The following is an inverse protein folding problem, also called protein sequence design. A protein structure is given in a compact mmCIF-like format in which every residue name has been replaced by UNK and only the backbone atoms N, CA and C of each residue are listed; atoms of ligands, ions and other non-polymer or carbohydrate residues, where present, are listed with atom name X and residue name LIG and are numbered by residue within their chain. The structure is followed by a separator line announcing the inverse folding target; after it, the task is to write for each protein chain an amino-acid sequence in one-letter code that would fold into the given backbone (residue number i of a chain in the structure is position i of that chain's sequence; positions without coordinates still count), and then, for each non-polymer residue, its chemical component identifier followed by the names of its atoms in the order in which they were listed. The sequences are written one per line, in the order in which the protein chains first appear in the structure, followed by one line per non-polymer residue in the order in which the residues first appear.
data_IF_616327082871
#
_entry.id   IF_616327082871
#
_cell.length_a   1.000
_cell.length_b   1.000
_cell.length_c   1.000
_cell.angle_alpha   90.00
_cell.angle_beta   90.00
_cell.angle_gamma   90.00
#
_symmetry.space_group_name_H-M   'P 1'
#
loop_
_entity.id
_entity.type
_entity.pdbx_description
1 polymer ?
#
# COMPACT_ATOMS: atom_id res chain seq x y z
N UNK A 1 -16.09 -4.10 -0.63
CA UNK A 1 -16.54 -2.97 -1.60
C UNK A 1 -17.75 -2.86 -1.60
N UNK A 2 -18.87 -3.85 -1.73
CA UNK A 2 -20.41 -3.77 -2.27
C UNK A 2 -21.16 -2.20 -1.01
N UNK A 3 -20.70 -1.81 -0.51
CA UNK A 3 -20.79 -0.66 0.27
C UNK A 3 -20.18 0.72 0.00
N UNK A 4 -19.63 0.65 -0.48
CA UNK A 4 -18.20 1.65 -0.71
C UNK A 4 -18.73 2.38 -2.60
N UNK A 5 -19.06 3.70 -2.21
CA UNK A 5 -19.55 4.33 -3.41
C UNK A 5 -17.99 5.57 -4.06
N UNK A 6 -17.24 5.66 -3.02
CA UNK A 6 -15.74 6.26 -3.52
C UNK A 6 -14.96 5.63 -2.83
N UNK A 7 -13.45 5.84 -3.40
CA UNK A 7 -12.19 5.81 -2.53
C UNK A 7 -11.40 6.76 -3.32
N UNK A 8 -10.27 7.11 -1.94
CA UNK A 8 -9.64 8.18 -1.60
C UNK A 8 -8.62 7.64 -1.57
N UNK A 9 -7.44 8.17 -2.26
CA UNK A 9 -6.09 7.20 -1.66
C UNK A 9 -5.28 8.21 -1.42
N UNK A 10 -4.04 8.46 -0.41
CA UNK A 10 -3.06 9.22 -0.60
C UNK A 10 -2.17 8.57 -1.54
N UNK A 11 -1.43 9.77 -1.57
CA UNK A 11 -0.09 9.22 -2.31
C UNK A 11 1.29 9.94 -2.21
N UNK A 12 2.55 9.07 -1.70
CA UNK A 12 3.89 9.72 -1.64
C UNK A 12 3.98 10.39 -2.54
N UNK A 13 4.37 9.79 -3.63
CA UNK A 13 4.81 10.26 -5.21
C UNK A 13 3.62 9.54 -6.17
N UNK A 14 3.93 10.62 -7.46
CA UNK A 14 3.14 10.48 -8.62
C UNK A 14 4.51 10.48 -9.54
N UNK A 15 4.57 9.53 -10.00
CA UNK A 15 5.76 9.25 -11.35
C UNK A 15 5.31 9.73 -12.65
N UNK A 16 6.01 9.95 -13.31
CA UNK A 16 6.10 11.03 -14.63
C UNK A 16 4.82 10.12 -15.65
N UNK A 17 5.16 8.57 -15.26
CA UNK A 17 4.35 7.71 -16.32
C UNK A 17 2.44 7.62 -15.37
N UNK A 18 1.96 8.05 -14.47
CA UNK A 18 1.01 8.42 -13.71
C UNK A 18 0.90 7.43 -12.79
N UNK A 19 1.93 6.65 -12.29
CA UNK A 19 1.86 5.43 -11.73
C UNK A 19 1.58 6.13 -10.52
N UNK A 20 1.05 5.44 -9.52
CA UNK A 20 0.76 6.21 -7.55
C UNK A 20 2.02 5.39 -6.85
N UNK A 21 2.46 6.15 -6.43
CA UNK A 21 3.23 5.31 -5.05
C UNK A 21 2.94 5.92 -4.10
N UNK A 22 2.84 4.55 -3.14
CA UNK A 22 2.02 5.30 -1.83
C UNK A 22 2.29 4.25 -0.74
N UNK A 23 1.90 4.02 0.29
CA UNK A 23 1.90 2.80 1.39
C UNK A 23 1.74 1.34 0.57
N UNK A 24 2.18 0.01 1.35
CA UNK A 24 1.69 -1.20 0.87
C UNK A 24 0.52 -0.97 0.67
N UNK A 25 -0.29 -2.19 -0.09
CA UNK A 25 -1.93 -2.30 -0.22
C UNK A 25 -2.71 -1.57 -0.78
N UNK A 26 -2.04 -0.56 -1.35
CA UNK A 26 -2.67 0.64 -1.94
C UNK A 26 -2.77 0.21 -3.37
N UNK A 27 -2.42 -0.15 -4.03
CA UNK A 27 -2.45 -1.14 -5.16
C UNK A 27 -3.76 -1.82 -5.11
N UNK A 28 -3.49 -2.74 -4.11
CA UNK A 28 -4.94 -3.59 -3.67
C UNK A 28 -6.01 -3.32 -3.79
N UNK A 29 -6.38 -2.39 -2.88
CA UNK A 29 -7.17 -1.62 -2.60
C UNK A 29 -7.97 -0.50 -4.35
N UNK A 30 -7.33 -0.28 -4.97
CA UNK A 30 -7.30 0.41 -5.94
C UNK A 30 -7.77 -0.82 -7.18
N UNK A 31 -7.21 -1.95 -6.87
CA UNK A 31 -7.76 -3.06 -8.05
C UNK A 31 -8.98 -3.82 -8.03
N UNK A 32 -8.71 -3.90 -6.26
CA UNK A 32 -10.76 -4.09 -6.54
C UNK A 32 -11.71 -2.88 -6.04
N UNK A 33 -11.08 -2.29 -5.52
CA UNK A 33 -12.15 -0.76 -6.09
C UNK A 33 -12.92 -0.80 -7.76
N UNK A 34 -11.52 -0.80 -8.45
CA UNK A 34 -11.58 -1.06 -9.62
C UNK A 34 -12.92 -2.38 -10.02
N UNK A 35 -12.67 -3.64 -9.37
CA UNK A 35 -13.12 -4.42 -9.88
C UNK A 35 -14.80 -4.64 -9.61
N UNK A 36 -14.65 -3.24 -8.67
CA UNK A 36 -16.54 -2.93 -8.40
C UNK A 36 -16.92 -2.24 -8.93
N UNK A 37 -16.38 -1.14 -10.17
CA UNK A 37 -16.53 -0.12 -11.07
C UNK A 37 -16.61 1.03 -9.62
N UNK A 38 -15.93 0.96 -8.75
CA UNK A 38 -16.17 2.25 -7.76
C UNK A 38 -14.70 2.97 -7.94
N UNK A 39 -15.07 4.59 -8.38
CA UNK A 39 -14.16 4.99 -8.81
C UNK A 39 -12.73 5.33 -7.15
N UNK A 40 -12.00 5.38 -7.84
CA UNK A 40 -10.64 5.96 -6.99
C UNK A 40 -9.74 7.14 -7.17
N UNK A 41 -9.79 8.15 -6.53
CA UNK A 41 -9.57 9.25 -6.28
C UNK A 41 -8.31 9.52 -5.32
N UNK A 42 -7.06 10.03 -5.81
CA UNK A 42 -6.40 10.04 -5.33
C UNK A 42 -5.22 11.32 -5.40
N UNK A 43 -5.04 11.46 -3.67
CA UNK A 43 -5.14 12.63 -3.12
C UNK A 43 -3.89 13.14 -3.00
N UNK A 44 -2.95 14.16 -3.30
CA UNK A 44 -1.67 14.59 -3.34
C UNK A 44 -1.41 15.96 -3.80
N UNK A 45 -0.07 16.57 -3.22
CA UNK A 45 0.98 17.94 -2.94
C UNK A 45 1.00 17.74 -4.92
N UNK A 46 1.29 18.96 -5.22
CA UNK A 46 1.80 18.75 -6.50
C UNK A 46 3.49 18.74 -6.53
N UNK A 47 4.02 19.24 -5.42
CA UNK A 47 5.63 18.75 -5.20
C UNK A 47 5.89 17.13 -4.98
N UNK A 48 5.20 16.48 -4.99
CA UNK A 48 5.34 14.78 -5.06
C UNK A 48 5.19 14.55 -6.67
N UNK A 49 5.29 15.40 -7.78
CA UNK A 49 5.78 14.71 -8.83
C UNK A 49 6.74 14.40 -8.66
N UNK A 50 7.21 13.17 -9.62
CA UNK A 50 8.40 12.95 -10.09
C UNK A 50 8.97 12.50 -11.20
N UNK A 51 9.72 12.85 -11.99
CA UNK A 51 10.27 12.58 -13.45
C UNK A 51 10.25 11.11 -13.96
N UNK A 52 10.98 10.06 -12.51
CA UNK A 52 11.64 8.84 -13.14
C UNK A 52 10.00 8.05 -13.25
N UNK A 53 10.13 7.20 -14.08
CA UNK A 53 9.31 6.22 -14.39
C UNK A 53 9.53 4.97 -13.71
N UNK A 54 8.68 4.10 -13.22
CA UNK A 54 8.67 2.56 -12.91
C UNK A 54 7.48 1.26 -13.07
N UNK A 55 8.01 0.34 -13.33
CA UNK A 55 7.35 -0.34 -13.91
C UNK A 55 6.55 -1.27 -13.05
N UNK A 56 7.55 -1.57 -12.11
CA UNK A 56 7.50 -3.30 -10.92
C UNK A 56 6.97 -2.66 -9.63
N UNK A 57 7.09 -2.76 -8.88
CA UNK A 57 7.08 -2.17 -7.15
C UNK A 57 8.15 -3.01 -6.55
N UNK A 58 9.06 -3.69 -7.12
CA UNK A 58 10.29 -4.35 -6.50
C UNK A 58 11.97 -3.72 -6.93
N UNK A 59 12.26 -3.07 -8.11
CA UNK A 59 13.27 -2.47 -8.32
C UNK A 59 13.70 -1.39 -7.56
N UNK A 60 12.70 -0.30 -6.98
CA UNK A 60 13.05 0.85 -6.40
C UNK A 60 11.41 0.78 -5.23
N UNK A 61 12.11 0.30 -3.82
CA UNK A 61 11.02 0.29 -3.01
C UNK A 61 11.75 0.26 -1.64
N UNK A 62 11.24 0.97 -0.57
CA UNK A 62 11.47 0.63 0.46
C UNK A 62 11.67 -0.65 1.13
N UNK A 63 12.92 -0.89 2.38
CA UNK A 63 12.39 -2.36 2.65
C UNK A 63 11.82 -2.14 4.25
N UNK A 64 11.02 -2.56 4.87
CA UNK A 64 10.67 -2.65 5.66
C UNK A 64 11.59 -3.45 6.45
N UNK A 65 11.27 -3.43 8.32
CA UNK A 65 12.03 -4.48 9.46
C UNK A 65 11.50 -5.64 9.04
N UNK A 66 12.58 -6.71 8.65
CA UNK A 66 12.02 -7.99 8.52
C UNK A 66 11.29 -8.86 10.47
N UNK A 67 11.70 -8.10 11.52
CA UNK A 67 11.07 -8.70 12.67
C UNK A 67 9.53 -8.30 12.77
N UNK A 68 9.37 -7.08 12.02
CA UNK A 68 8.05 -6.59 11.89
C UNK A 68 6.65 -7.88 12.03
N UNK A 69 7.35 -8.88 11.11
CA UNK A 69 6.47 -9.71 10.68
C UNK A 69 6.45 -10.95 11.86
N UNK A 70 7.06 -11.31 12.85
CA UNK A 70 7.49 -12.30 13.44
C UNK A 70 6.64 -12.21 14.84
N UNK A 71 6.19 -10.99 14.92
CA UNK A 71 5.58 -9.99 16.57
C UNK A 71 4.13 -10.93 16.22
N UNK A 72 3.51 -11.82 16.59
CA UNK A 72 2.31 -13.33 16.33
C UNK A 72 1.53 -12.50 17.46
N UNK A 73 0.45 -12.27 17.55
CA UNK A 73 -0.48 -12.23 18.73
C UNK A 73 -0.61 -13.24 19.14
N UNK A 74 -0.50 -13.73 20.52
CA UNK A 74 -0.66 -14.90 21.03
C UNK A 74 0.45 -15.67 21.58
N UNK A 75 1.91 -15.17 20.98
CA UNK A 75 3.00 -16.26 20.73
C UNK A 75 3.60 -16.63 22.05
N UNK A 76 3.31 -15.32 22.92
CA UNK A 76 3.37 -15.72 24.53
C UNK A 76 2.94 -17.01 25.92
N UNK A 77 1.52 -17.65 24.89
CA UNK A 77 1.14 -18.21 25.75
C UNK A 77 1.93 -19.70 25.59
N UNK A 78 2.67 -19.89 24.31
CA UNK A 78 3.36 -21.41 23.91
C UNK A 78 5.10 -21.28 24.78
N UNK A 79 5.58 -20.09 24.91
CA UNK A 79 7.01 -19.71 25.26
C UNK A 79 6.69 -20.24 26.75
N UNK A 80 5.63 -19.79 27.74
CA UNK A 80 5.59 -19.63 29.07
C UNK A 80 5.13 -21.14 28.97
N UNK A 81 4.26 -22.36 28.55
CA UNK A 81 4.45 -23.29 28.68
C UNK A 81 5.88 -24.27 28.91
N UNK A 82 6.95 -24.09 27.75
CA UNK A 82 7.92 -24.90 27.60
C UNK A 82 9.17 -24.41 28.64
N UNK A 83 8.79 -23.37 30.00
CA UNK A 83 9.74 -23.42 30.93
C UNK A 83 9.06 -24.02 32.11
#
# INVERSE_FOLDING_TARGET
MHEVTKVFLGASLVLSNGTVYSGVGTACVAMVANAFRVPVLVCFEAYKFHERVQLDSICSNELGDPNAISQVHGRDRHNKLLR
#
